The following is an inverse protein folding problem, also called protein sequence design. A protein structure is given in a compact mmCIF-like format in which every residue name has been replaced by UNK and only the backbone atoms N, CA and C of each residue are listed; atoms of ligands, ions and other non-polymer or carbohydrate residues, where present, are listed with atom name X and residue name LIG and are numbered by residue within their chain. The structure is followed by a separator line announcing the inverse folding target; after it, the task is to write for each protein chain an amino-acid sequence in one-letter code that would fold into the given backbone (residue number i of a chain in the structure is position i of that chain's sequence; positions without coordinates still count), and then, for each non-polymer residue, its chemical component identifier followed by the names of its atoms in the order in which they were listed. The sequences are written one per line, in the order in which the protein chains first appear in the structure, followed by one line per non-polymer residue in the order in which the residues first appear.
data_IF_823444072644
#
_entry.id   IF_823444072644
#
_cell.length_a   1.000
_cell.length_b   1.000
_cell.length_c   1.000
_cell.angle_alpha   90.00
_cell.angle_beta   90.00
_cell.angle_gamma   90.00
#
_symmetry.space_group_name_H-M   'P 1'
#
loop_
_entity.id
_entity.type
_entity.pdbx_description
1 polymer ?
#
# COMPACT_ATOMS: atom_id res chain seq x y z
N UNK A 1 -7.25 2.07 -12.67
CA UNK A 1 -8.57 0.57 -13.01
C UNK A 1 -9.41 1.50 -11.94
N UNK A 2 -11.14 1.31 -11.53
CA UNK A 2 -12.02 1.81 -10.87
C UNK A 2 -11.94 0.67 -9.56
N UNK A 3 -12.49 1.51 -8.29
CA UNK A 3 -12.40 0.28 -7.25
C UNK A 3 -13.58 -0.56 -7.12
N UNK A 4 -14.49 -0.38 -7.77
CA UNK A 4 -15.63 -1.64 -7.97
C UNK A 4 -14.94 -2.80 -8.80
N UNK A 5 -14.20 -2.23 -9.87
CA UNK A 5 -13.61 -3.96 -10.58
C UNK A 5 -13.03 -4.11 -9.79
N UNK A 6 -12.81 -3.93 -8.95
CA UNK A 6 -11.15 -4.16 -7.53
C UNK A 6 -12.08 -5.67 -6.48
N UNK A 7 -13.11 -5.12 -6.24
CA UNK A 7 -14.45 -5.65 -5.35
C UNK A 7 -14.37 -6.54 -6.39
N UNK A 8 -15.29 -6.65 -7.86
CA UNK A 8 -15.68 -7.71 -8.68
C UNK A 8 -14.64 -8.54 -8.63
N UNK A 9 -13.27 -8.24 -9.01
CA UNK A 9 -11.86 -9.46 -9.05
C UNK A 9 -12.30 -10.04 -7.61
N UNK A 10 -11.67 -9.83 -6.56
CA UNK A 10 -11.80 -10.16 -5.21
C UNK A 10 -13.10 -11.64 -5.17
N UNK A 11 -14.76 -10.72 -5.16
CA UNK A 11 -15.70 -11.82 -5.49
C UNK A 11 -15.46 -12.88 -6.28
N UNK A 12 -14.81 -12.38 -7.66
CA UNK A 12 -14.28 -13.81 -8.66
C UNK A 12 -13.03 -14.73 -8.10
N UNK A 13 -12.75 -14.20 -7.01
CA UNK A 13 -11.56 -14.92 -6.04
C UNK A 13 -12.20 -16.25 -4.98
N UNK A 14 -13.20 -15.81 -5.22
CA UNK A 14 -14.41 -16.76 -3.98
C UNK A 14 -14.30 -15.84 -3.00
N UNK A 15 -13.60 -14.79 -2.64
CA UNK A 15 -13.60 -14.17 -1.02
C UNK A 15 -15.37 -13.92 -0.75
N UNK A 16 -15.22 -13.50 0.23
CA UNK A 16 -16.80 -13.26 0.58
C UNK A 16 -17.05 -11.78 1.19
N UNK A 17 -17.94 -10.59 0.39
CA UNK A 17 -18.11 -9.27 1.44
C UNK A 17 -18.73 -9.77 2.75
N UNK A 18 -18.45 -9.64 4.00
CA UNK A 18 -19.11 -9.97 5.09
C UNK A 18 -19.80 -8.72 6.19
N UNK A 19 -19.35 -7.33 5.47
CA UNK A 19 -19.44 -6.42 6.35
C UNK A 19 -19.00 -4.50 5.31
N UNK A 20 -20.17 -3.66 5.29
CA UNK A 20 -19.22 -2.30 5.18
C UNK A 20 -19.96 -1.41 5.69
N UNK A 21 -18.47 -0.67 5.71
CA UNK A 21 -18.29 0.19 7.47
C UNK A 21 -17.59 1.57 6.40
N UNK A 22 -18.02 2.87 6.84
CA UNK A 22 -17.68 4.15 6.23
C UNK A 22 -17.27 4.24 4.91
N UNK A 23 -17.65 3.31 4.27
CA UNK A 23 -17.71 4.01 3.09
C UNK A 23 -16.18 2.30 2.21
N UNK A 24 -16.09 1.51 3.11
CA UNK A 24 -15.37 0.46 3.11
C UNK A 24 -16.01 -1.13 3.06
N UNK A 25 -15.55 -2.17 1.93
CA UNK A 25 -16.34 -3.59 1.48
C UNK A 25 -15.01 -4.24 3.01
N UNK A 26 -15.15 -4.96 3.55
CA UNK A 26 -14.63 -6.11 4.01
C UNK A 26 -15.31 -7.45 3.46
N UNK A 27 -13.72 -8.09 3.27
CA UNK A 27 -13.99 -9.52 2.75
C UNK A 27 -13.33 -9.90 3.32
N UNK A 28 -13.67 -11.29 3.72
CA UNK A 28 -13.46 -13.23 4.09
C UNK A 28 -12.62 -13.76 3.02
N UNK A 29 -11.71 -14.46 3.32
CA UNK A 29 -11.40 -15.49 2.87
C UNK A 29 -11.68 -16.77 3.45
N UNK A 30 -12.54 -17.71 2.72
CA UNK A 30 -13.51 -18.89 3.76
C UNK A 30 -12.39 -19.69 3.49
N UNK A 31 -10.64 -19.62 3.61
CA UNK A 31 -10.38 -20.93 4.01
C UNK A 31 -10.61 -21.20 5.61
N UNK A 32 -10.75 -22.37 5.71
CA UNK A 32 -11.08 -23.40 6.77
C UNK A 32 -9.99 -23.49 8.10
N UNK A 33 -9.07 -23.07 8.09
CA UNK A 33 -8.17 -22.88 9.20
C UNK A 33 -7.61 -21.97 9.94
N UNK A 34 -7.98 -20.38 8.91
CA UNK A 34 -7.35 -19.12 9.69
C UNK A 34 -7.46 -18.37 8.59
N UNK A 35 -8.81 -17.21 8.95
CA UNK A 35 -9.18 -16.19 7.47
C UNK A 35 -8.19 -15.62 7.44
N UNK A 36 -8.08 -14.69 6.21
CA UNK A 36 -7.64 -13.59 5.62
C UNK A 36 -8.44 -12.38 5.31
N UNK A 37 -7.95 -11.35 5.51
CA UNK A 37 -9.10 -10.15 5.19
C UNK A 37 -8.79 -9.03 4.37
N UNK A 38 -9.11 -8.57 3.42
CA UNK A 38 -8.73 -7.23 2.50
C UNK A 38 -10.25 -6.29 3.03
N UNK A 39 -10.08 -5.05 3.36
CA UNK A 39 -10.29 -3.86 3.80
C UNK A 39 -9.91 -3.15 2.50
N UNK A 40 -11.37 -3.25 1.47
CA UNK A 40 -11.16 -1.70 0.54
C UNK A 40 -11.94 -0.89 0.16
N UNK A 41 -11.77 0.24 0.34
CA UNK A 41 -13.03 0.98 -0.46
C UNK A 41 -14.11 0.74 -1.13
N UNK A 42 -15.32 1.25 -0.89
CA UNK A 42 -16.44 0.60 -2.12
C UNK A 42 -17.32 2.14 -2.75
N UNK A 43 -16.56 3.59 -2.37
CA UNK A 43 -16.94 4.52 -2.90
C UNK A 43 -16.36 4.38 -4.28
N UNK A 44 -17.39 5.06 -5.23
CA UNK A 44 -16.91 5.10 -6.59
C UNK A 44 -16.28 6.33 -7.25
N UNK A 45 -15.00 6.68 -6.46
CA UNK A 45 -14.56 7.61 -6.68
C UNK A 45 -12.56 6.98 -6.64
N UNK A 46 -12.04 7.60 -8.28
CA UNK A 46 -10.92 7.35 -8.32
C UNK A 46 -10.27 6.28 -8.62
N UNK A 47 -9.19 6.27 -9.74
CA UNK A 47 -8.45 4.94 -9.97
C UNK A 47 -7.36 4.88 -9.24
N UNK A 48 -7.61 3.61 -9.14
CA UNK A 48 -6.83 2.98 -8.38
C UNK A 48 -5.53 2.63 -8.65
N UNK A 49 -4.30 3.08 -8.15
CA UNK A 49 -2.88 3.30 -8.18
C UNK A 49 -2.35 1.76 -8.49
N UNK A 50 -1.50 1.96 -8.99
CA UNK A 50 -0.93 0.45 -9.93
C UNK A 50 -0.08 -0.59 -8.50
N UNK A 51 0.49 0.46 -7.75
CA UNK A 51 1.33 -0.52 -6.63
C UNK A 51 0.07 -1.32 -5.53
N UNK A 52 -0.99 -0.04 -5.49
CA UNK A 52 -2.28 -0.81 -4.78
C UNK A 52 -3.11 -1.87 -5.06
N UNK A 53 -3.12 -1.61 -6.76
CA UNK A 53 -3.82 -2.52 -7.53
C UNK A 53 -3.18 -3.77 -7.70
N UNK A 54 -2.25 -3.90 -7.26
CA UNK A 54 -0.93 -5.19 -7.79
C UNK A 54 -0.98 -5.83 -6.65
N UNK A 55 -1.12 -4.75 -5.31
CA UNK A 55 -0.91 -5.76 -4.25
C UNK A 55 -2.45 -6.29 -4.24
N UNK A 56 -3.29 -5.63 -3.94
CA UNK A 56 -4.42 -6.17 -3.67
C UNK A 56 -4.73 -7.73 -4.46
N UNK A 57 -4.69 -7.44 -5.73
CA UNK A 57 -4.82 -8.53 -6.95
C UNK A 57 -3.77 -9.92 -6.53
N UNK A 58 -2.63 -9.81 -5.95
CA UNK A 58 -1.59 -10.36 -5.17
C UNK A 58 -2.45 -11.37 -3.83
N UNK A 59 -2.39 -9.89 -3.02
CA UNK A 59 -3.32 -10.72 -1.94
C UNK A 59 -4.15 -11.51 -2.29
N UNK A 60 -5.34 -11.17 -3.27
CA UNK A 60 -6.66 -12.11 -3.81
C UNK A 60 -6.56 -13.34 -4.39
N UNK A 61 -5.12 -13.41 -4.56
CA UNK A 61 -4.39 -14.68 -5.30
C UNK A 61 -3.70 -15.56 -4.09
N UNK A 62 -3.95 -14.40 -2.89
CA UNK A 62 -2.94 -15.60 -1.80
C UNK A 62 -3.50 -16.86 -1.09
N UNK A 63 -3.88 -17.48 -1.72
CA UNK A 63 -4.87 -18.79 -0.54
C UNK A 63 -3.88 -19.58 0.47
N UNK A 64 -2.69 -19.07 0.96
CA UNK A 64 -1.88 -19.70 1.51
C UNK A 64 -2.44 -19.72 3.18
N UNK A 65 -1.81 -20.34 4.15
CA UNK A 65 -2.25 -20.24 5.37
C UNK A 65 -1.71 -19.38 5.88
N UNK A 66 -2.14 -17.86 6.41
CA UNK A 66 -1.29 -16.93 7.37
C UNK A 66 -2.15 -17.32 8.81
N UNK A 67 -1.14 -17.50 9.72
CA UNK A 67 -1.35 -16.68 11.29
C UNK A 67 -2.48 -15.46 10.85
N UNK A 68 -3.14 -15.69 12.29
CA UNK A 68 -4.41 -14.17 12.12
C UNK A 68 -4.06 -13.48 12.07
N UNK A 69 -4.06 -12.29 11.63
CA UNK A 69 -3.29 -10.58 11.69
C UNK A 69 -3.01 -10.08 13.15
N UNK A 70 -3.76 -10.36 13.72
CA UNK A 70 -3.66 -10.01 15.39
C UNK A 70 -2.59 -10.47 15.98
N UNK A 71 -1.80 -12.15 15.73
CA UNK A 71 -0.85 -12.46 16.44
C UNK A 71 0.28 -11.97 16.16
N UNK A 72 0.53 -11.63 14.48
CA UNK A 72 1.13 -10.51 14.01
C UNK A 72 1.70 -9.05 14.66
N UNK A 73 0.05 -8.06 14.78
CA UNK A 73 0.34 -7.17 15.19
C UNK A 73 0.49 -6.86 16.31
N UNK A 74 0.77 -7.60 17.56
CA UNK A 74 0.26 -7.51 19.38
C UNK A 74 2.28 -7.51 19.22
N UNK A 75 2.45 -7.71 18.29
CA UNK A 75 4.78 -7.57 18.05
C UNK A 75 5.50 -6.14 17.95
N UNK A 76 4.44 -5.59 17.27
CA UNK A 76 4.81 -4.57 16.53
C UNK A 76 5.19 -3.40 17.14
N UNK A 77 5.89 -2.22 17.37
CA UNK A 77 5.90 -0.90 17.54
C UNK A 77 5.66 -0.05 16.42
N UNK A 78 5.28 -0.02 15.65
CA UNK A 78 4.86 1.04 14.47
C UNK A 78 4.34 0.05 13.96
N UNK A 79 3.55 1.13 12.42
CA UNK A 79 2.79 0.28 11.19
C UNK A 79 3.61 1.01 10.32
N UNK A 80 3.97 0.21 8.86
CA UNK A 80 4.56 1.15 7.84
C UNK A 80 3.22 1.14 7.03
N UNK A 81 2.66 2.25 7.23
CA UNK A 81 1.94 2.69 5.86
C UNK A 81 1.99 3.48 4.71
N UNK A 82 2.10 2.02 3.62
CA UNK A 82 2.33 2.63 2.38
C UNK A 82 1.28 3.54 1.52
N UNK A 83 1.93 4.67 1.23
CA UNK A 83 1.43 5.71 0.55
C UNK A 83 1.79 5.62 -1.08
N UNK A 84 0.52 5.92 -1.69
CA UNK A 84 0.71 5.70 -3.42
C UNK A 84 -0.27 7.24 -3.77
N UNK A 85 0.37 8.24 -4.68
CA UNK A 85 0.14 9.92 -4.95
C UNK A 85 -0.60 9.37 -6.93
N UNK A 86 -1.55 9.30 -6.39
CA UNK A 86 -2.46 9.18 -8.16
C UNK A 86 -3.23 10.97 -8.16
N UNK A 87 -2.92 11.87 -9.04
CA UNK A 87 -3.47 13.26 -8.71
C UNK A 87 -2.95 14.20 -7.64
N UNK A 88 -4.56 14.43 -7.34
CA UNK A 88 -4.89 15.04 -5.77
C UNK A 88 -4.79 14.10 -4.81
N UNK A 89 -4.69 13.18 -5.14
CA UNK A 89 -5.19 11.91 -3.91
C UNK A 89 -4.48 11.26 -3.48
N UNK A 90 -4.16 11.04 -2.35
CA UNK A 90 -3.45 10.09 -1.18
C UNK A 90 -4.29 8.53 -1.27
N UNK A 91 -3.37 7.45 -2.08
CA UNK A 91 -3.67 6.25 -1.10
C UNK A 91 -3.16 5.95 -0.40
N UNK A 92 -3.66 5.02 0.65
CA UNK A 92 -2.76 4.36 1.25
C UNK A 92 -3.28 2.85 2.31
N UNK A 93 -2.23 2.30 1.82
CA UNK A 93 -2.58 0.88 2.69
C UNK A 93 -1.53 0.04 3.69
N UNK A 94 -2.16 -0.64 4.80
CA UNK A 94 -1.46 -1.74 5.56
C UNK A 94 -1.34 -2.77 5.13
N UNK A 95 -0.35 -3.76 5.32
CA UNK A 95 0.06 -5.14 5.07
C UNK A 95 0.88 -5.76 6.34
N UNK A 96 -0.03 -6.49 6.41
CA UNK A 96 0.57 -7.18 7.74
C UNK A 96 0.25 -8.86 7.09
N UNK A 97 0.51 -10.29 7.80
CA UNK A 97 -0.11 -11.33 7.42
C UNK A 97 -1.52 -11.50 8.28
N UNK A 98 -2.01 -12.02 6.65
CA UNK A 98 -3.45 -11.90 7.30
C UNK A 98 -4.18 -10.85 6.98
N UNK A 99 -4.01 -9.49 6.94
CA UNK A 99 -4.98 -8.63 6.42
C UNK A 99 -4.56 -7.31 5.73
N UNK A 100 -5.01 -7.36 4.24
CA UNK A 100 -4.48 -5.93 4.05
C UNK A 100 -5.76 -4.96 3.77
N UNK A 101 -5.46 -3.52 4.77
CA UNK A 101 -6.67 -2.83 4.50
C UNK A 101 -6.22 -1.54 3.57
N UNK A 102 -6.83 -1.34 2.46
CA UNK A 102 -6.60 -0.18 2.13
C UNK A 102 -7.47 0.94 2.14
N UNK A 103 -7.13 2.34 1.98
CA UNK A 103 -7.90 3.50 2.01
C UNK A 103 -7.42 4.67 1.20
N UNK A 104 -7.76 5.76 1.14
CA UNK A 104 -7.63 7.17 0.35
C UNK A 104 -8.21 8.34 1.47
N UNK A 105 -7.23 9.29 0.77
CA UNK A 105 -8.20 10.68 1.58
C UNK A 105 -6.64 11.89 0.79
N UNK A 106 -7.15 13.29 1.80
CA UNK A 106 -6.45 14.55 0.85
C UNK A 106 -5.00 14.34 1.35
N UNK A 107 -4.71 13.91 1.96
CA UNK A 107 -3.06 13.12 2.47
C UNK A 107 -2.77 12.69 3.58
N UNK A 108 -1.35 12.04 3.69
CA UNK A 108 -0.96 11.29 4.69
C UNK A 108 -2.05 11.14 5.66
N UNK A 109 -2.24 12.16 6.57
CA UNK A 109 -3.06 12.37 8.15
C UNK A 109 -4.47 11.68 7.79
N UNK A 110 -5.10 12.11 6.47
CA UNK A 110 -6.30 11.68 6.27
C UNK A 110 -6.66 10.59 6.07
N UNK A 111 -5.74 9.95 5.62
CA UNK A 111 -5.58 8.43 5.09
C UNK A 111 -5.55 7.32 6.17
N UNK A 112 -4.39 7.65 7.51
CA UNK A 112 -4.22 7.12 8.34
C UNK A 112 -5.14 7.31 9.32
N UNK A 113 -6.06 8.29 9.46
CA UNK A 113 -7.08 8.58 10.21
C UNK A 113 -8.61 7.40 9.98
N UNK A 114 -8.52 7.27 8.54
CA UNK A 114 -9.69 6.55 8.02
C UNK A 114 -9.10 5.43 8.15
N UNK A 115 -8.10 4.84 8.06
CA UNK A 115 -7.63 3.36 8.10
C UNK A 115 -7.65 2.67 9.40
N UNK A 116 -7.12 3.72 10.71
CA UNK A 116 -7.28 3.54 11.69
C UNK A 116 -8.82 3.23 12.15
N UNK A 117 -9.69 4.15 11.78
CA UNK A 117 -11.23 4.23 11.99
C UNK A 117 -11.69 2.69 11.31
N UNK A 118 -11.61 2.67 10.12
CA UNK A 118 -12.42 1.40 9.42
C UNK A 118 -11.69 -0.16 10.15
N UNK A 119 -10.31 -0.12 10.45
CA UNK A 119 -9.47 -1.57 10.99
C UNK A 119 -10.12 -1.47 12.57
N UNK A 120 -10.41 -0.30 13.70
CA UNK A 120 -10.81 -0.83 14.87
C UNK A 120 -12.09 -1.17 14.75
N UNK A 121 -12.98 -0.08 13.86
CA UNK A 121 -14.44 -1.29 13.92
C UNK A 121 -14.52 -2.62 13.78
N UNK A 122 -13.21 -2.95 12.58
CA UNK A 122 -13.18 -4.29 12.31
C UNK A 122 -12.58 -4.89 13.40
N UNK A 123 -11.60 -4.37 14.29
CA UNK A 123 -11.11 -5.30 15.13
C UNK A 123 -11.85 -5.31 16.19
N UNK A 124 -12.94 -4.32 17.02
CA UNK A 124 -13.54 -4.53 17.67
C UNK A 124 -14.31 -6.20 17.94
N UNK A 125 -14.81 -6.50 16.57
CA UNK A 125 -15.33 -7.61 16.26
C UNK A 125 -15.07 -9.21 16.19
N UNK A 126 -13.62 -8.60 15.93
CA UNK A 126 -12.68 -10.00 15.10
C UNK A 126 -12.06 -10.12 16.01
N UNK A 127 -11.06 -9.10 16.72
CA UNK A 127 -9.93 -9.39 17.51
C UNK A 127 -9.83 -8.37 18.79
N UNK A 128 -10.98 -7.76 19.42
CA UNK A 128 -11.27 -6.60 20.33
C UNK A 128 -9.74 -6.57 21.55
N UNK A 129 -9.32 -7.36 22.02
CA UNK A 129 -8.08 -7.69 22.58
C UNK A 129 -7.10 -6.54 22.25
N UNK A 130 -6.67 -6.47 20.39
CA UNK A 130 -5.80 -5.46 20.25
C UNK A 130 -6.06 -4.16 19.88
N UNK A 131 -7.76 -3.42 20.29
CA UNK A 131 -8.06 -2.14 20.01
C UNK A 131 -7.13 -0.87 20.17
N UNK A 132 -7.20 -1.42 21.88
CA UNK A 132 -5.97 -0.74 22.86
C UNK A 132 -4.60 -0.06 21.83
N UNK A 133 -4.18 -1.35 21.73
CA UNK A 133 -2.71 -0.94 20.95
C UNK A 133 -3.13 -0.65 19.51
N UNK A 134 -3.91 -0.77 18.29
CA UNK A 134 -4.67 -0.60 17.64
C UNK A 134 -4.49 1.44 17.54
N UNK A 135 -5.61 1.61 18.16
CA UNK A 135 -5.65 3.00 18.76
C UNK A 135 -4.87 3.78 19.27
N UNK A 136 -3.29 3.36 19.46
CA UNK A 136 -1.75 3.55 20.13
C UNK A 136 -0.90 3.93 19.22
N UNK A 137 -0.45 2.55 18.09
CA UNK A 137 0.40 2.38 17.71
C UNK A 137 0.12 3.55 16.57
N UNK A 138 2.02 3.76 15.93
CA UNK A 138 1.98 4.58 15.39
C UNK A 138 1.94 4.02 14.25
N UNK A 139 1.09 5.01 13.13
CA UNK A 139 1.26 4.63 11.34
C UNK A 139 2.40 5.59 11.00
N UNK A 140 3.74 5.13 10.39
CA UNK A 140 4.73 5.38 9.75
C UNK A 140 4.54 5.63 8.10
N UNK A 141 4.73 6.78 7.69
CA UNK A 141 4.66 7.01 5.92
C UNK A 141 5.70 6.47 5.89
N UNK A 142 5.64 5.73 4.41
CA UNK A 142 6.16 5.02 3.44
C UNK A 142 5.71 5.05 2.09
N UNK A 143 6.48 5.21 0.86
CA UNK A 143 6.19 5.26 -0.26
C UNK A 143 6.20 4.17 -1.23
N UNK A 144 4.97 3.93 -1.75
CA UNK A 144 5.40 3.01 -3.05
C UNK A 144 5.92 3.64 -4.57
N UNK A 145 7.11 3.63 -4.78
CA UNK A 145 7.68 3.94 -6.31
C UNK A 145 8.04 2.87 -7.08
N UNK A 146 6.71 1.59 -7.10
CA UNK A 146 6.87 0.71 -8.03
C UNK A 146 6.25 0.73 -9.35
N UNK A 147 5.11 2.08 -9.37
CA UNK A 147 4.93 2.28 -10.69
C UNK A 147 5.89 3.46 -11.26
N UNK A 148 6.61 3.98 -10.42
CA UNK A 148 7.83 4.90 -11.24
C UNK A 148 8.67 4.12 -11.99
N UNK A 149 8.95 2.73 -11.20
CA UNK A 149 9.91 2.11 -11.92
C UNK A 149 9.70 1.42 -13.62
N UNK A 150 8.39 1.31 -13.43
CA UNK A 150 7.85 0.50 -14.58
C UNK A 150 8.08 1.61 -15.76
N UNK A 151 8.21 2.81 -15.65
CA UNK A 151 8.60 4.07 -16.71
C UNK A 151 9.99 4.04 -16.64
N UNK A 152 10.48 3.80 -15.98
CA UNK A 152 12.07 3.60 -15.67
C UNK A 152 12.59 2.56 -16.23
N UNK A 153 12.26 1.55 -16.39
CA UNK A 153 13.03 0.43 -16.38
C UNK A 153 14.27 0.08 -17.32
N UNK A 154 14.39 1.03 -18.05
CA UNK A 154 15.59 0.91 -19.01
C UNK A 154 16.54 2.05 -18.28
N UNK A 155 16.37 2.71 -17.03
CA UNK A 155 17.14 3.40 -16.19
C UNK A 155 18.32 2.96 -15.95
N UNK A 156 19.93 2.57 -15.64
CA UNK A 156 20.66 2.21 -14.75
C UNK A 156 20.53 2.52 -13.43
N UNK A 157 19.72 1.27 -12.22
CA UNK A 157 20.12 2.03 -11.03
C UNK A 157 21.28 2.46 -10.22
N UNK A 158 22.59 2.02 -10.60
CA UNK A 158 23.64 2.51 -10.47
C UNK A 158 23.91 3.89 -11.00
N UNK A 159 22.84 4.36 -11.62
CA UNK A 159 23.10 5.92 -12.06
C UNK A 159 22.38 7.28 -11.14
N UNK A 160 21.22 6.62 -10.89
CA UNK A 160 20.05 6.88 -9.70
C UNK A 160 20.58 7.24 -8.29
N UNK A 161 21.51 5.79 -8.36
CA UNK A 161 22.10 5.42 -6.69
C UNK A 161 22.80 6.59 -6.66
N UNK A 162 24.41 6.74 -7.20
CA UNK A 162 25.30 8.00 -7.75
C UNK A 162 24.13 9.01 -7.51
N UNK A 163 23.32 10.02 -8.16
CA UNK A 163 22.55 10.84 -8.31
C UNK A 163 21.80 11.30 -6.69
N UNK A 164 21.15 10.28 -5.90
CA UNK A 164 20.04 10.72 -5.14
C UNK A 164 21.23 9.99 -3.86
N UNK A 165 22.65 9.35 -4.00
CA UNK A 165 22.80 9.10 -2.57
C UNK A 165 22.43 8.33 -1.89
N UNK A 166 21.80 7.21 -2.36
CA UNK A 166 21.03 6.32 -1.84
C UNK A 166 21.36 5.01 -2.51
N UNK A 167 22.26 4.03 -1.33
CA UNK A 167 22.57 2.36 -1.59
C UNK A 167 21.78 2.03 -2.94
N UNK A 168 22.42 1.28 -3.82
CA UNK A 168 22.38 0.38 -5.20
C UNK A 168 21.38 -0.68 -4.45
N UNK A 169 21.73 -1.21 -3.46
CA UNK A 169 20.83 -2.67 -3.09
C UNK A 169 19.47 -2.11 -2.75
N UNK A 170 19.38 -0.81 -1.78
CA UNK A 170 18.42 -0.26 -1.50
C UNK A 170 17.31 0.22 -2.21
N UNK A 171 17.77 1.06 -3.63
CA UNK A 171 17.40 1.73 -4.57
C UNK A 171 16.58 -0.09 -5.32
N UNK A 172 17.35 -1.49 -5.76
CA UNK A 172 16.97 -2.40 -6.07
C UNK A 172 15.78 -3.12 -5.51
N UNK A 173 15.49 -2.73 -4.23
CA UNK A 173 14.75 -2.82 -2.95
C UNK A 173 13.33 -2.51 -3.41
N UNK A 174 13.34 -1.04 -3.29
CA UNK A 174 12.32 0.36 -4.35
C UNK A 174 11.43 -0.65 -5.44
N UNK A 175 12.17 -0.46 -6.12
CA UNK A 175 12.19 -0.87 -7.66
C UNK A 175 11.13 -2.18 -7.95
N UNK A 176 11.32 -3.36 -6.96
CA UNK A 176 10.56 -4.24 -6.62
C UNK A 176 8.96 -4.06 -5.68
N UNK A 177 8.96 -3.39 -5.22
CA UNK A 177 8.24 -3.25 -3.70
C UNK A 177 8.37 -3.77 -2.58
N UNK A 178 9.93 -4.41 -2.37
CA UNK A 178 9.74 -4.86 -1.48
C UNK A 178 10.42 -4.59 -0.27
N UNK A 179 10.86 -3.50 -0.30
CA UNK A 179 10.64 -2.38 0.57
C UNK A 179 10.32 -0.65 0.26
N UNK A 180 9.90 -0.07 1.06
CA UNK A 180 9.26 1.34 0.65
C UNK A 180 10.35 2.69 1.44
N UNK A 181 10.58 3.39 0.86
CA UNK A 181 11.23 4.54 1.08
C UNK A 181 10.23 5.41 2.25
N UNK A 182 11.40 5.77 3.63
CA UNK A 182 10.21 6.85 3.92
C UNK A 182 10.64 8.40 3.25
N UNK A 183 9.98 9.04 3.67
CA UNK A 183 9.43 10.38 2.90
C UNK A 183 10.83 11.06 2.47
N UNK A 184 12.02 11.42 3.22
CA UNK A 184 13.28 12.05 3.02
C UNK A 184 13.89 11.26 1.82
N UNK A 185 13.73 9.91 1.64
CA UNK A 185 14.60 8.62 0.65
C UNK A 185 13.47 9.35 -0.46
N UNK A 186 12.25 9.03 -0.55
CA UNK A 186 11.60 9.40 -1.46
C UNK A 186 11.46 10.82 -2.21
N UNK A 187 11.23 11.64 -1.55
CA UNK A 187 11.88 13.00 -2.04
C UNK A 187 13.05 13.22 -2.91
N UNK A 188 13.91 12.12 -2.31
CA UNK A 188 15.43 12.28 -2.47
C UNK A 188 15.51 11.39 -4.43
N UNK A 189 14.76 10.48 -3.84
CA UNK A 189 14.58 10.12 -5.34
C UNK A 189 13.82 10.74 -6.61
N UNK A 190 12.86 11.34 -6.09
CA UNK A 190 12.00 12.25 -7.02
C UNK A 190 12.30 13.37 -7.61
N UNK A 191 13.73 14.04 -6.63
CA UNK A 191 14.43 15.24 -6.93
C UNK A 191 15.58 14.96 -8.20
N UNK A 192 16.05 13.41 -8.01
CA UNK A 192 17.17 13.08 -8.84
C UNK A 192 16.66 12.55 -10.15
N UNK A 193 15.49 12.11 -9.80
CA UNK A 193 14.79 11.78 -11.36
C UNK A 193 14.26 13.18 -12.21
N UNK A 194 14.20 14.07 -11.47
CA UNK A 194 13.19 14.96 -12.31
C UNK A 194 14.67 16.32 -13.14
N UNK A 195 15.53 16.06 -12.09
CA UNK A 195 16.90 16.14 -12.51
C UNK A 195 17.40 15.49 -14.09
N UNK A 196 17.27 14.45 -13.76
CA UNK A 196 17.72 13.53 -14.87
C UNK A 196 16.80 13.83 -16.26
N UNK A 197 15.44 14.11 -15.73
CA UNK A 197 14.53 13.98 -16.74
C UNK A 197 14.83 15.70 -17.22
N UNK A 198 15.32 16.78 -16.67
CA UNK A 198 15.86 18.25 -16.92
C UNK A 198 16.96 17.82 -18.16
N UNK A 199 18.08 17.20 -17.43
CA UNK A 199 19.06 16.70 -18.62
C UNK A 199 18.70 16.03 -19.74
N UNK A 200 17.79 15.15 -19.72
CA UNK A 200 17.36 14.79 -20.94
C UNK A 200 16.74 15.82 -22.07
N UNK A 201 16.15 16.44 -21.44
CA UNK A 201 15.64 17.62 -22.29
C UNK A 201 16.31 18.80 -22.97
N UNK A 202 17.28 18.94 -22.32
CA UNK A 202 18.86 19.46 -22.88
C UNK A 202 19.30 18.86 -24.19
N UNK A 203 19.26 17.38 -23.98
CA UNK A 203 20.05 17.09 -25.11
C UNK A 203 20.12 16.95 -26.53
N UNK A 204 21.01 17.92 -26.92
CA UNK A 204 20.87 18.24 -28.80
C UNK A 204 21.66 17.19 -29.64
N UNK A 205 21.35 16.37 -30.26
CA UNK A 205 21.94 15.51 -31.40
C UNK A 205 22.58 15.97 -32.53
N UNK A 206 23.04 17.41 -32.73
CA UNK A 206 23.19 18.09 -33.99
C UNK A 206 24.45 19.39 -33.55
#
# INVERSE_FOLDING_TARGET
MRVNLLSSIVLEKGWEAIRDYEGHTIFRCPSVLKPSYLIIPNQDIDEVPFGTLNTAARQAHRWKETDHWSASFGKRKSLPMILERQDATFWGRIEIPGLLAISQGCGPDCVADRLRSVWLEFAANDAPEVCATLQKIPFVSVYDTSALWEVFRQLKTSYLAHQSGIDPDLIGQFMTGSTHPCDELAKRLETSIHELGRQLMQVSIR
#
